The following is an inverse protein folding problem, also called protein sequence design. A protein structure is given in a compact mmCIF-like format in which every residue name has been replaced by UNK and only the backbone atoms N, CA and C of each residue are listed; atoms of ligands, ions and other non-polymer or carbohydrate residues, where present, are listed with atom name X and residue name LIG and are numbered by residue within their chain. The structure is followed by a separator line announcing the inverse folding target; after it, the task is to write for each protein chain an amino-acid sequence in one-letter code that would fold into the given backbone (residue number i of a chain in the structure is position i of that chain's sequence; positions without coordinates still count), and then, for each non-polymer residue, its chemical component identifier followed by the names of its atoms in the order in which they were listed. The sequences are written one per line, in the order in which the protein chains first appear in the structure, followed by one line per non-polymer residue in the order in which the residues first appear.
data_IF_571934308233
#
_entry.id   IF_571934308233
#
_cell.length_a   1.000
_cell.length_b   1.000
_cell.length_c   1.000
_cell.angle_alpha   90.00
_cell.angle_beta   90.00
_cell.angle_gamma   90.00
#
_symmetry.space_group_name_H-M   'P 1'
#
loop_
_entity.id
_entity.type
_entity.pdbx_description
1 polymer ?
#
# COMPACT_ATOMS: atom_id res chain seq x y z
N UNK A 1 -2.22 12.75 -3.49
CA UNK A 1 -1.64 12.15 -2.52
C UNK A 1 -1.50 12.93 -1.53
N UNK A 2 -1.12 13.12 -0.31
CA UNK A 2 -1.16 13.79 0.75
C UNK A 2 -0.24 14.14 0.74
N UNK A 3 0.87 12.91 1.16
CA UNK A 3 2.01 12.72 1.28
C UNK A 3 3.06 12.10 0.30
N UNK A 4 3.54 12.99 -0.77
CA UNK A 4 4.54 12.59 -1.48
C UNK A 4 5.51 12.98 -1.56
N UNK A 5 6.76 12.03 -1.81
CA UNK A 5 8.23 12.18 -1.63
C UNK A 5 8.97 11.62 -0.85
N UNK A 6 8.19 10.60 0.20
CA UNK A 6 9.25 9.48 1.08
C UNK A 6 9.70 8.64 0.16
N UNK A 7 10.74 8.06 0.74
CA UNK A 7 11.62 7.04 -0.04
C UNK A 7 10.76 5.75 -0.29
N UNK A 8 10.45 5.86 0.98
CA UNK A 8 9.23 4.56 0.77
C UNK A 8 7.70 4.68 0.63
N UNK A 9 6.86 3.23 0.09
CA UNK A 9 5.48 3.13 0.19
C UNK A 9 5.11 2.44 1.24
N UNK A 10 3.76 3.58 1.63
CA UNK A 10 3.29 2.39 3.12
C UNK A 10 2.08 2.00 2.76
N UNK A 11 1.81 0.80 3.21
CA UNK A 11 0.67 -0.26 2.47
C UNK A 11 0.10 -0.56 4.30
N UNK A 12 -1.26 -1.07 4.21
CA UNK A 12 -1.97 -1.89 4.95
C UNK A 12 -2.93 -2.92 3.90
N UNK A 13 -3.59 -3.71 4.38
CA UNK A 13 -4.00 -4.57 3.53
C UNK A 13 -5.39 -4.58 4.36
N UNK A 14 -6.60 -4.96 3.61
CA UNK A 14 -8.04 -4.85 4.16
C UNK A 14 -8.84 -5.78 3.05
N UNK A 15 -9.00 -6.75 4.00
CA UNK A 15 -10.08 -8.40 3.55
C UNK A 15 -11.36 -7.66 1.98
N UNK A 16 -11.86 -6.74 2.62
CA UNK A 16 -12.98 -5.87 1.82
C UNK A 16 -12.86 -4.38 2.34
N UNK A 17 -13.03 -3.82 1.04
CA UNK A 17 -13.51 -2.29 0.66
C UNK A 17 -14.74 -1.65 0.24
N UNK A 18 -15.11 -0.52 0.33
CA UNK A 18 -16.01 -0.37 -0.43
C UNK A 18 -15.33 1.30 -1.23
N UNK A 19 -15.76 1.24 -2.14
CA UNK A 19 -15.01 3.31 -2.96
C UNK A 19 -16.63 3.72 -2.50
N UNK A 20 -16.66 4.73 -1.48
CA UNK A 20 -17.33 6.03 -1.31
C UNK A 20 -17.30 7.35 -1.88
N UNK A 21 -16.02 7.34 -2.07
CA UNK A 21 -15.55 8.65 -2.31
C UNK A 21 -16.08 9.39 -4.20
N UNK A 22 -16.19 10.50 -4.00
CA UNK A 22 -16.95 10.91 -5.87
C UNK A 22 -16.31 10.55 -6.72
N UNK A 23 -14.73 10.13 -6.53
CA UNK A 23 -14.02 9.42 -7.49
C UNK A 23 -14.07 7.88 -7.57
N UNK A 24 -15.03 7.29 -7.25
CA UNK A 24 -15.24 6.17 -7.33
C UNK A 24 -14.42 5.06 -7.25
N UNK A 25 -14.56 4.33 -7.70
CA UNK A 25 -13.14 2.89 -7.93
C UNK A 25 -12.30 3.47 -8.52
N UNK A 26 -10.86 2.96 -7.82
CA UNK A 26 -9.75 3.38 -8.87
C UNK A 26 -9.80 2.68 -10.39
N UNK A 27 -8.94 3.44 -11.08
CA UNK A 27 -8.32 2.57 -12.40
C UNK A 27 -7.41 1.86 -12.27
N UNK A 28 -7.68 0.69 -12.43
CA UNK A 28 -6.53 -0.63 -12.25
C UNK A 28 -5.75 -0.82 -13.89
N UNK A 29 -4.32 -0.42 -13.44
CA UNK A 29 -3.47 -1.41 -14.31
C UNK A 29 -2.89 -2.57 -14.20
N UNK A 30 -3.02 -3.74 -14.84
CA UNK A 30 -2.32 -5.04 -14.37
C UNK A 30 -0.57 -4.84 -14.95
N UNK A 31 0.18 -4.58 -13.84
CA UNK A 31 1.68 -4.69 -13.74
C UNK A 31 1.96 -5.70 -13.88
N UNK A 32 1.74 -6.73 -13.38
CA UNK A 32 2.12 -8.13 -14.18
C UNK A 32 0.79 -8.97 -14.11
N UNK A 33 0.15 -9.64 -15.65
CA UNK A 33 -1.01 -10.73 -16.25
C UNK A 33 -1.11 -11.30 -15.35
N UNK A 34 -1.96 -11.59 -14.37
CA UNK A 34 -2.70 -12.72 -14.04
C UNK A 34 -2.22 -12.57 -12.60
N UNK A 35 -0.91 -11.96 -12.20
CA UNK A 35 -0.65 -11.21 -10.87
C UNK A 35 -0.40 -10.44 -10.47
N UNK A 36 -0.68 -9.27 -10.76
CA UNK A 36 -0.93 -7.99 -9.80
C UNK A 36 -1.27 -6.78 -10.54
N UNK A 37 -2.26 -6.43 -9.77
CA UNK A 37 -2.84 -4.74 -10.73
C UNK A 37 -2.93 -3.70 -9.18
N UNK A 38 -2.26 -2.80 -9.94
CA UNK A 38 -2.26 -1.31 -8.90
C UNK A 38 -3.41 -0.37 -9.71
N UNK A 39 -4.32 0.25 -8.45
CA UNK A 39 -4.97 1.22 -8.66
C UNK A 39 -4.75 2.26 -8.79
N UNK A 40 -5.35 3.36 -9.22
CA UNK A 40 -4.57 4.74 -9.34
C UNK A 40 -6.19 5.36 -9.30
N UNK A 41 -5.80 6.67 -8.44
CA UNK A 41 -6.73 7.90 -8.74
C UNK A 41 -7.10 8.54 -10.64
N UNK A 42 -8.47 7.99 -11.52
CA UNK A 42 -8.36 8.60 -12.69
C UNK A 42 -8.28 10.17 -12.88
N UNK A 43 -8.23 11.31 -11.87
CA UNK A 43 -8.40 12.59 -11.97
C UNK A 43 -6.91 12.78 -11.78
N UNK A 44 -6.01 11.80 -11.01
CA UNK A 44 -4.64 13.37 -10.47
C UNK A 44 -3.69 11.91 -10.92
N UNK A 45 -4.05 10.64 -10.89
CA UNK A 45 -2.75 9.55 -11.31
C UNK A 45 -1.84 8.94 -9.92
N UNK A 46 -2.56 9.21 -8.82
CA UNK A 46 -1.98 8.91 -7.58
C UNK A 46 -2.52 7.17 -7.49
N UNK A 47 -1.61 6.76 -6.86
CA UNK A 47 -1.74 5.47 -6.33
C UNK A 47 -2.52 5.31 -5.29
N UNK A 48 -3.01 4.21 -4.88
CA UNK A 48 -4.25 4.66 -4.18
C UNK A 48 -4.18 2.84 -3.92
N UNK A 49 -4.20 1.95 -4.51
CA UNK A 49 -4.51 0.60 -4.34
C UNK A 49 -3.55 -0.54 -5.04
N UNK A 50 -3.15 -1.59 -4.52
CA UNK A 50 -2.96 -2.80 -4.88
C UNK A 50 -3.52 -4.07 -4.39
N UNK A 51 -3.54 -5.34 -5.94
CA UNK A 51 -3.58 -6.55 -5.72
C UNK A 51 -2.76 -7.27 -6.21
N UNK A 52 -2.24 -7.96 -5.25
CA UNK A 52 -1.38 -9.74 -5.63
C UNK A 52 -1.72 -10.35 -5.58
N UNK A 53 -1.75 -11.57 -6.13
CA UNK A 53 -2.48 -12.66 -6.45
C UNK A 53 -1.93 -13.61 -4.88
N UNK A 54 -0.84 -13.31 -4.56
CA UNK A 54 -0.21 -14.33 -3.72
C UNK A 54 -0.69 -13.85 -2.49
N UNK A 55 -1.41 -12.49 -1.73
CA UNK A 55 -2.00 -11.69 -1.07
C UNK A 55 -3.28 -11.58 -0.63
N UNK A 56 -4.25 -12.26 -0.10
CA UNK A 56 -5.80 -12.38 0.27
C UNK A 56 -5.86 -10.55 0.35
N UNK A 57 -7.00 -10.28 0.04
CA UNK A 57 -7.49 -8.81 0.18
C UNK A 57 -6.69 -8.07 -0.91
N UNK A 58 -7.04 -6.55 -0.55
CA UNK A 58 -6.31 -5.33 -1.36
C UNK A 58 -5.68 -4.55 -0.87
N UNK A 59 -4.53 -4.36 -1.29
CA UNK A 59 -3.55 -3.31 0.04
C UNK A 59 -3.93 -1.93 -0.85
N UNK A 60 -3.83 -1.00 0.13
CA UNK A 60 -4.39 0.37 0.29
C UNK A 60 -3.42 1.21 0.95
N UNK A 61 -2.67 2.28 0.30
CA UNK A 61 -1.73 3.18 0.43
C UNK A 61 -2.35 4.23 1.45
N UNK A 62 -1.83 4.08 3.12
CA UNK A 62 -1.85 4.36 3.95
C UNK A 62 -2.25 5.99 3.75
N UNK A 63 -1.47 6.95 3.26
CA UNK A 63 -1.55 8.30 3.06
C UNK A 63 -2.95 8.31 1.94
N UNK A 64 -3.38 7.87 1.13
CA UNK A 64 -4.56 7.77 0.75
C UNK A 64 -6.11 7.80 1.98
N UNK A 65 -5.77 7.83 3.12
CA UNK A 65 -6.82 7.75 3.87
C UNK A 65 -6.34 8.86 4.87
N UNK A 66 -7.62 9.39 5.22
CA UNK A 66 -7.40 10.62 6.30
C UNK A 66 -6.70 10.18 7.41
N UNK A 67 -7.69 9.66 7.96
CA UNK A 67 -6.99 9.13 9.49
C UNK A 67 -6.22 8.26 9.39
N UNK A 68 -4.48 8.41 9.31
CA UNK A 68 -3.48 7.11 9.53
C UNK A 68 -2.59 7.08 10.82
N UNK A 69 -3.54 7.85 12.10
CA UNK A 69 -3.01 7.82 13.21
C UNK A 69 -3.47 6.44 14.28
N UNK A 70 -4.39 5.37 13.30
CA UNK A 70 -4.11 4.34 13.70
C UNK A 70 -3.02 3.12 14.51
N UNK A 71 -2.82 2.87 15.39
CA UNK A 71 -2.07 1.87 16.00
C UNK A 71 -1.92 0.76 15.15
N UNK A 72 -2.79 0.07 14.40
CA UNK A 72 -2.80 -0.83 13.34
C UNK A 72 -2.25 -0.22 12.08
N UNK A 73 -2.42 0.83 12.11
CA UNK A 73 -1.58 1.19 10.65
C UNK A 73 0.07 1.16 10.84
N UNK A 74 0.69 0.96 11.87
CA UNK A 74 1.74 1.30 12.42
C UNK A 74 2.78 0.35 11.33
N UNK A 75 3.84 0.37 10.71
CA UNK A 75 4.26 -0.28 9.39
C UNK A 75 4.99 -1.46 10.39
N UNK A 76 5.12 -2.65 10.18
CA UNK A 76 5.43 -4.27 11.23
C UNK A 76 6.56 -4.56 10.30
N UNK A 77 6.64 -4.55 9.17
CA UNK A 77 7.82 -4.86 7.78
C UNK A 77 7.86 -4.02 7.22
N UNK A 78 9.08 -3.91 6.09
CA UNK A 78 9.47 -3.35 4.97
C UNK A 78 10.08 -4.38 4.10
N UNK A 79 9.81 -4.36 3.13
CA UNK A 79 10.06 -5.10 1.61
C UNK A 79 11.12 -4.59 1.23
N UNK A 80 11.94 -5.65 0.69
CA UNK A 80 13.23 -4.65 0.10
C UNK A 80 14.12 -3.89 0.87
N UNK A 81 14.36 -4.29 2.57
CA UNK A 81 15.05 -3.42 3.61
C UNK A 81 16.60 -3.62 3.51
N UNK A 82 17.01 -4.42 2.68
CA UNK A 82 18.60 -4.26 1.90
C UNK A 82 18.81 -3.09 1.06
N UNK A 83 18.04 -2.56 0.34
CA UNK A 83 17.82 -1.71 -0.45
C UNK A 83 17.46 -0.18 0.53
N UNK A 84 17.31 -0.29 1.01
CA UNK A 84 17.04 1.30 2.04
C UNK A 84 18.08 2.31 1.81
N UNK A 85 17.53 3.43 2.10
CA UNK A 85 18.61 4.99 1.67
C UNK A 85 19.36 4.65 3.36
N UNK A 86 20.45 4.92 3.11
CA UNK A 86 21.15 5.03 4.40
C UNK A 86 20.92 5.38 5.93
N UNK A 87 20.40 6.39 5.45
CA UNK A 87 20.10 7.75 6.93
C UNK A 87 18.51 7.50 7.25
N UNK A 88 18.08 6.60 6.38
CA UNK A 88 16.53 5.99 7.00
C UNK A 88 17.24 5.15 8.20
N UNK A 89 16.42 5.35 9.05
CA UNK A 89 16.35 3.81 10.30
C UNK A 89 14.98 2.74 9.89
N UNK A 90 15.25 1.87 10.02
CA UNK A 90 14.56 0.65 9.19
C UNK A 90 13.38 0.51 9.95
N UNK A 91 12.48 -0.29 9.87
CA UNK A 91 11.18 -0.52 9.88
C UNK A 91 11.63 -1.43 10.55
N UNK A 92 10.84 -1.97 12.13
CA UNK A 92 11.17 -2.90 12.75
C UNK A 92 10.43 -3.92 12.06
N UNK A 93 11.47 -4.83 12.07
CA UNK A 93 10.51 -6.55 11.70
C UNK A 93 10.17 -7.08 12.31
N UNK A 94 8.37 -7.37 12.73
CA UNK A 94 7.72 -7.28 13.96
C UNK A 94 6.58 -8.55 13.44
N UNK A 95 6.57 -8.77 12.08
CA UNK A 95 5.35 -9.60 11.38
C UNK A 95 6.48 -10.60 11.18
N UNK A 96 6.23 -12.02 12.53
CA UNK A 96 5.95 -13.19 11.53
C UNK A 96 5.18 -14.06 10.66
N UNK A 97 5.39 -13.64 9.51
CA UNK A 97 5.05 -14.67 8.65
C UNK A 97 4.66 -15.95 8.57
N UNK A 98 3.64 -16.57 9.10
CA UNK A 98 3.61 -17.74 8.95
C UNK A 98 3.55 -18.48 7.54
N UNK A 99 3.93 -17.80 6.76
CA UNK A 99 3.63 -18.05 5.41
C UNK A 99 5.39 -17.16 4.79
N UNK A 100 6.67 -18.61 4.56
CA UNK A 100 7.79 -18.36 4.26
C UNK A 100 7.85 -18.25 2.78
#
# INVERSE_FOLDING_TARGET
MKLGGAPVMWWVGFERVTWTGEGGEPTWFETFPGKAKRGFCANCGSRVAAVDCDIPGIGISVPALDDTSGVDLAPVNASFRENAVHWMSPVPDTQHSPIG
#
